data_IF_233914422249
#
_entry.id   IF_233914422249
#
_cell.length_a   1.000
_cell.length_b   1.000
_cell.length_c   1.000
_cell.angle_alpha   90.00
_cell.angle_beta   90.00
_cell.angle_gamma   90.00
#
_symmetry.space_group_name_H-M   'P 1'
#
loop_
_entity.id
_entity.type
_entity.pdbx_description
1 polymer ?
#
# COMPACT_ATOMS: atom_id res chain seq x y z
N UNK A 1 23.18 28.86 -3.14
CA UNK A 1 22.69 27.27 -2.59
C UNK A 1 23.30 26.28 -3.16
N UNK A 2 24.50 26.10 -2.13
CA UNK A 2 25.38 24.93 -2.53
C UNK A 2 24.64 23.36 -2.41
N UNK A 3 24.18 23.14 -3.67
CA UNK A 3 23.70 22.10 -3.46
C UNK A 3 25.01 20.72 -3.75
N UNK A 4 25.46 20.39 -2.58
CA UNK A 4 26.59 19.57 -3.03
C UNK A 4 26.64 18.59 -3.73
N UNK A 5 27.70 17.59 -3.85
CA UNK A 5 27.56 16.08 -5.20
C UNK A 5 26.25 15.69 -5.50
N UNK A 6 25.78 15.95 -5.96
CA UNK A 6 24.30 14.93 -6.37
C UNK A 6 24.72 13.32 -6.64
N UNK A 7 23.73 12.66 -5.70
CA UNK A 7 24.08 11.17 -6.09
C UNK A 7 23.82 10.59 -7.49
N UNK A 8 24.64 10.14 -8.15
CA UNK A 8 24.07 9.71 -9.36
C UNK A 8 23.90 8.22 -9.71
N UNK A 9 22.90 8.23 -10.36
CA UNK A 9 22.08 6.13 -10.17
C UNK A 9 22.21 6.27 -11.89
N UNK A 10 22.88 5.28 -12.48
CA UNK A 10 22.97 4.59 -13.72
C UNK A 10 21.38 4.01 -14.34
N UNK A 11 21.19 4.54 -15.55
CA UNK A 11 19.87 4.16 -15.82
C UNK A 11 19.98 2.71 -16.50
N UNK A 12 18.36 1.85 -15.76
CA UNK A 12 18.67 1.02 -16.13
C UNK A 12 18.71 0.33 -17.63
N UNK A 13 18.13 1.12 -18.55
CA UNK A 13 18.16 0.77 -19.68
C UNK A 13 18.83 1.03 -20.86
N UNK A 14 19.41 2.32 -20.55
CA UNK A 14 20.91 2.86 -21.43
C UNK A 14 22.41 2.84 -20.35
N UNK A 15 22.14 2.77 -19.29
CA UNK A 15 23.56 2.31 -18.82
C UNK A 15 24.03 4.10 -18.27
N UNK A 16 23.54 5.25 -18.65
CA UNK A 16 23.74 6.53 -18.72
C UNK A 16 23.75 6.89 -17.31
N UNK A 17 24.57 7.71 -16.21
CA UNK A 17 24.79 8.39 -15.14
C UNK A 17 23.72 9.30 -15.15
N UNK A 18 22.84 9.56 -14.41
CA UNK A 18 22.37 10.89 -13.88
C UNK A 18 22.05 11.31 -12.94
N UNK A 19 21.36 12.31 -12.07
CA UNK A 19 21.62 12.90 -11.12
C UNK A 19 20.34 11.94 -11.06
N UNK A 20 20.20 11.93 -9.09
CA UNK A 20 18.97 11.36 -8.37
C UNK A 20 17.71 12.15 -8.41
N UNK A 21 17.98 13.68 -8.33
CA UNK A 21 16.86 14.40 -8.68
C UNK A 21 16.16 14.53 -9.94
N UNK A 22 16.97 14.42 -11.13
CA UNK A 22 16.67 14.34 -12.63
C UNK A 22 15.98 12.58 -12.76
N UNK A 23 16.49 11.80 -12.34
CA UNK A 23 16.39 10.51 -13.02
C UNK A 23 14.61 10.43 -12.57
N UNK A 24 14.08 9.36 -13.53
CA UNK A 24 12.61 9.03 -13.29
C UNK A 24 12.62 7.65 -12.55
N UNK A 25 12.03 7.82 -11.18
CA UNK A 25 11.50 6.56 -10.45
C UNK A 25 10.48 5.72 -10.67
N UNK A 26 10.77 4.34 -10.84
CA UNK A 26 9.64 3.56 -11.21
C UNK A 26 10.13 2.54 -10.06
N UNK A 27 8.75 1.81 -9.65
CA UNK A 27 8.50 1.18 -8.42
C UNK A 27 8.09 -0.11 -9.24
N UNK A 28 8.89 -1.38 -9.55
CA UNK A 28 8.66 -2.60 -9.86
C UNK A 28 8.75 -3.30 -8.85
N UNK A 29 7.53 -4.56 -9.13
CA UNK A 29 6.87 -5.04 -8.62
C UNK A 29 7.70 -6.31 -8.73
N UNK A 30 8.74 -7.22 -8.03
CA UNK A 30 9.10 -8.77 -8.84
C UNK A 30 8.43 -9.66 -7.75
N UNK A 31 8.32 -10.47 -8.05
CA UNK A 31 7.46 -11.63 -7.59
C UNK A 31 8.35 -12.77 -7.73
N UNK A 32 8.78 -13.19 -6.64
CA UNK A 32 9.58 -14.63 -6.76
C UNK A 32 8.33 -15.82 -6.55
N UNK A 33 7.95 -16.72 -6.97
CA UNK A 33 7.67 -17.73 -6.92
C UNK A 33 8.83 -18.67 -7.24
N UNK A 34 8.90 -19.58 -5.73
CA UNK A 34 9.66 -20.83 -5.62
C UNK A 34 8.49 -21.81 -6.02
N UNK A 35 8.13 -22.62 -7.07
CA UNK A 35 7.91 -23.90 -6.97
C UNK A 35 8.69 -24.70 -6.05
N UNK A 36 8.25 -24.94 -4.91
CA UNK A 36 8.52 -25.92 -4.18
C UNK A 36 7.73 -27.19 -4.41
N UNK A 37 7.66 -27.96 -4.88
CA UNK A 37 6.81 -29.24 -5.29
C UNK A 37 6.26 -30.18 -3.52
N UNK A 38 6.27 -29.24 -2.79
CA UNK A 38 5.75 -29.78 -0.92
C UNK A 38 4.94 -28.46 -1.18
N UNK A 39 3.86 -28.38 -0.74
CA UNK A 39 2.68 -27.90 -0.80
C UNK A 39 2.24 -26.48 -0.09
N UNK A 40 3.94 -25.51 0.54
CA UNK A 40 3.68 -24.08 0.38
C UNK A 40 5.05 -23.48 -0.72
N UNK A 41 3.50 -23.38 -1.59
CA UNK A 41 4.11 -21.80 -2.50
C UNK A 41 4.56 -20.55 -1.87
N UNK A 42 5.66 -20.39 -1.59
CA UNK A 42 6.47 -18.88 -0.89
C UNK A 42 6.33 -18.19 -1.88
N UNK A 43 5.10 -17.33 -2.06
CA UNK A 43 5.20 -16.21 -2.88
C UNK A 43 5.88 -14.96 -2.31
N UNK A 44 7.04 -14.50 -2.84
CA UNK A 44 7.59 -13.48 -1.89
C UNK A 44 7.59 -12.18 -3.19
N UNK A 45 7.06 -10.98 -2.97
CA UNK A 45 6.87 -9.73 -3.60
C UNK A 45 7.66 -8.97 -2.95
N UNK A 46 8.39 -8.47 -3.77
CA UNK A 46 9.32 -7.25 -3.81
C UNK A 46 9.10 -6.21 -4.56
N UNK A 47 8.98 -5.02 -3.77
CA UNK A 47 8.74 -3.90 -4.57
C UNK A 47 10.49 -2.98 -4.38
N UNK A 48 10.74 -3.16 -5.54
CA UNK A 48 12.12 -2.39 -5.96
C UNK A 48 11.96 -1.18 -7.13
N UNK A 49 12.85 -0.37 -6.31
CA UNK A 49 13.22 1.04 -7.33
C UNK A 49 13.79 1.02 -8.54
N UNK A 50 13.59 0.79 -9.47
CA UNK A 50 14.27 1.39 -11.04
C UNK A 50 14.60 2.54 -11.19
N UNK A 51 15.90 2.74 -11.56
CA UNK A 51 15.76 4.65 -11.68
C UNK A 51 16.05 4.59 -13.79
N UNK A 52 15.59 5.75 -14.10
CA UNK A 52 15.59 5.61 -15.65
C UNK A 52 16.07 7.16 -15.72
N UNK A 53 16.61 7.50 -17.05
CA UNK A 53 16.75 8.17 -17.74
C UNK A 53 15.40 9.40 -18.17
N UNK A 54 15.70 10.40 -18.25
CA UNK A 54 14.61 11.32 -18.82
C UNK A 54 14.10 10.55 -20.58
N UNK A 55 14.82 10.40 -21.52
CA UNK A 55 14.82 9.76 -22.69
C UNK A 55 13.80 8.29 -22.29
N UNK A 56 14.44 7.47 -21.99
CA UNK A 56 14.18 6.02 -21.38
C UNK A 56 13.20 6.38 -21.01
N UNK A 57 12.45 7.04 -19.66
CA UNK A 57 11.32 7.11 -19.15
C UNK A 57 10.02 7.65 -19.70
N UNK A 58 9.94 8.54 -21.18
CA UNK A 58 9.07 9.00 -22.10
C UNK A 58 9.17 7.62 -23.46
N UNK A 59 10.27 7.03 -23.48
CA UNK A 59 9.79 6.05 -24.58
C UNK A 59 9.37 4.33 -24.07
N UNK A 60 9.84 4.57 -22.27
CA UNK A 60 8.84 3.26 -21.60
C UNK A 60 7.38 3.41 -21.06
N UNK A 61 7.03 5.03 -21.40
CA UNK A 61 5.92 5.03 -21.05
C UNK A 61 5.72 5.32 -19.08
N UNK A 62 6.98 5.41 -18.88
CA UNK A 62 7.27 5.26 -17.07
C UNK A 62 6.57 6.47 -16.40
N UNK A 63 6.19 7.90 -17.31
CA UNK A 63 5.23 8.87 -16.85
C UNK A 63 4.24 8.67 -16.67
N UNK A 64 3.62 7.98 -17.68
CA UNK A 64 2.05 7.22 -17.98
C UNK A 64 1.58 6.62 -16.92
N UNK A 65 2.27 5.62 -16.78
CA UNK A 65 2.32 4.38 -15.57
C UNK A 65 1.66 5.42 -13.66
N UNK A 66 3.41 6.28 -13.38
CA UNK A 66 3.27 7.02 -12.90
C UNK A 66 2.46 8.20 -12.02
N UNK A 67 1.97 8.70 -13.37
CA UNK A 67 0.52 9.57 -13.35
C UNK A 67 -0.66 8.91 -12.77
N UNK A 68 -0.91 7.73 -13.63
CA UNK A 68 -2.14 6.48 -12.91
C UNK A 68 -1.90 5.93 -11.35
N UNK A 69 -0.81 5.95 -11.32
CA UNK A 69 -0.46 5.55 -9.79
C UNK A 69 -0.89 6.71 -8.70
N UNK A 70 -0.34 7.42 -9.30
CA UNK A 70 -0.47 9.33 -8.30
C UNK A 70 -1.63 9.42 -7.91
N UNK A 71 -2.97 9.27 -9.28
CA UNK A 71 -4.27 9.56 -8.80
C UNK A 71 -4.80 9.02 -8.33
N UNK A 72 -4.72 7.26 -8.37
CA UNK A 72 -5.47 6.49 -7.53
C UNK A 72 -4.84 6.56 -6.23
N UNK A 73 -3.72 7.07 -5.70
CA UNK A 73 -3.28 7.11 -4.58
C UNK A 73 -3.93 8.50 -3.82
N UNK A 74 -3.76 9.52 -4.49
CA UNK A 74 -4.69 10.72 -4.52
C UNK A 74 -5.78 10.47 -4.13
N UNK A 75 -6.72 9.65 -4.73
CA UNK A 75 -8.18 9.77 -4.59
C UNK A 75 -8.25 8.30 -3.27
N UNK A 76 -7.48 7.84 -2.89
CA UNK A 76 -7.44 6.32 -1.69
C UNK A 76 -7.27 7.98 -0.76
N UNK A 77 -5.83 8.88 -0.80
CA UNK A 77 -5.69 9.58 0.46
C UNK A 77 -7.25 10.36 0.74
N UNK A 78 -8.05 11.09 -0.67
CA UNK A 78 -8.97 11.92 0.04
C UNK A 78 -9.73 11.05 0.19
N UNK A 79 -10.37 10.09 0.18
CA UNK A 79 -11.49 9.02 0.80
C UNK A 79 -11.42 8.81 1.88
N UNK A 80 -9.73 8.72 2.30
CA UNK A 80 -9.55 8.74 3.67
C UNK A 80 -9.69 9.47 4.51
N UNK A 81 -9.54 10.57 4.39
CA UNK A 81 -9.90 12.32 4.87
C UNK A 81 -11.31 12.28 5.17
N UNK A 82 -12.52 11.79 4.28
CA UNK A 82 -13.72 12.11 4.43
C UNK A 82 -14.58 11.60 4.98
N UNK A 83 -13.91 9.95 5.68
CA UNK A 83 -14.32 8.67 6.29
C UNK A 83 -13.99 9.19 7.94
N UNK A 84 -13.99 10.50 8.08
CA UNK A 84 -13.51 10.65 9.38
C UNK A 84 -14.59 11.70 10.12
N UNK A 85 -15.77 11.96 9.28
CA UNK A 85 -16.93 12.53 9.93
C UNK A 85 -18.42 11.50 10.27
N UNK A 86 -17.75 10.59 10.83
CA UNK A 86 -18.88 9.39 11.37
C UNK A 86 -19.11 9.90 13.08
N UNK A 87 -20.20 10.34 12.87
CA UNK A 87 -21.29 10.77 13.58
C UNK A 87 -21.30 9.83 14.72
N UNK A 88 -20.09 9.91 15.79
CA UNK A 88 -20.95 9.14 17.41
C UNK A 88 -21.43 9.74 17.82
N UNK A 89 -22.93 10.03 17.73
CA UNK A 89 -24.20 11.01 19.08
C UNK A 89 -23.99 9.73 19.92
N UNK A 90 -23.29 9.84 21.05
CA UNK A 90 -23.60 9.87 22.42
C UNK A 90 -24.71 10.57 23.11
N UNK A 91 -25.89 10.48 22.50
CA UNK A 91 -26.85 10.96 23.11
C UNK A 91 -28.27 9.91 23.74
N UNK A 92 -28.22 9.72 24.80
CA UNK A 92 -28.78 8.52 25.25
C UNK A 92 -28.89 7.18 26.50
N UNK A 93 -29.71 7.95 27.50
CA UNK A 93 -30.30 7.59 28.42
C UNK A 93 -29.09 6.24 29.41
N UNK A 94 -29.32 6.63 30.56
CA UNK A 94 -28.82 5.46 31.63
C UNK A 94 -29.90 4.95 31.89
N UNK A 95 -30.13 3.49 31.76
CA UNK A 95 -30.63 2.83 32.28
C UNK A 95 -29.82 1.26 32.86
N UNK A 96 -30.54 1.31 34.20
CA UNK A 96 -30.06 0.57 35.06
C UNK A 96 -30.37 -0.99 34.85
N UNK A 97 -29.42 -1.87 34.70
CA UNK A 97 -29.81 -3.27 34.38
C UNK A 97 -29.36 -3.83 35.70
N UNK A 98 -30.83 -3.79 36.46
CA UNK A 98 -31.17 -4.43 37.74
C UNK A 98 -31.42 -5.90 37.70
N UNK A 99 -30.51 -6.96 38.18
CA UNK A 99 -30.65 -8.36 37.68
C UNK A 99 -32.00 -9.16 38.33
N UNK A 100 -31.91 -10.23 38.31
CA UNK A 100 -32.33 -11.82 39.12
C UNK A 100 -33.72 -12.20 37.74
N UNK A 101 -33.33 -13.77 38.38
CA UNK A 101 -34.00 -14.77 38.25
C UNK A 101 -34.16 -15.53 36.37
N UNK A 102 -33.83 -16.55 36.61
CA UNK A 102 -33.95 -17.89 37.21
C UNK A 102 -34.48 -18.88 36.34
N UNK A 103 -34.43 -19.60 36.01
CA UNK A 103 -35.40 -20.88 35.91
C UNK A 103 -34.14 -22.18 35.92
N UNK A 104 -34.64 -23.08 36.69
CA UNK A 104 -34.00 -24.43 37.08
C UNK A 104 -34.86 -25.56 36.03
N UNK A 105 -34.56 -26.37 35.82
CA UNK A 105 -34.64 -27.62 35.39
C UNK A 105 -34.89 -28.41 33.95
N UNK A 106 -34.03 -29.58 33.84
CA UNK A 106 -34.04 -30.20 32.85
C UNK A 106 -33.22 -31.45 32.89
N UNK A 107 -34.01 -32.05 33.82
CA UNK A 107 -34.01 -33.47 34.37
C UNK A 107 -34.57 -34.62 33.42
N UNK A 108 -33.48 -35.22 32.89
CA UNK A 108 -33.58 -37.09 32.90
C UNK A 108 -34.49 -37.25 30.87
N UNK A 109 -34.04 -38.11 30.30
CA UNK A 109 -34.48 -39.26 30.00
C UNK A 109 -33.68 -39.81 29.01
N UNK A 110 -33.57 -40.85 28.49
CA UNK A 110 -32.60 -42.15 27.81
C UNK A 110 -32.31 -41.66 26.95
#
# INVERSE_FOLDING_TARGET
MGRGKTTLVRCNACGRSVSRGKAVVDLRSVVYSTDLRTADDLRYMEKRKVYYCVSCGKSLGVYERKKKQNEIYRERKNNMQTGAGGTGGFGGAGGSFGGTGGNSGGSEKF
#
